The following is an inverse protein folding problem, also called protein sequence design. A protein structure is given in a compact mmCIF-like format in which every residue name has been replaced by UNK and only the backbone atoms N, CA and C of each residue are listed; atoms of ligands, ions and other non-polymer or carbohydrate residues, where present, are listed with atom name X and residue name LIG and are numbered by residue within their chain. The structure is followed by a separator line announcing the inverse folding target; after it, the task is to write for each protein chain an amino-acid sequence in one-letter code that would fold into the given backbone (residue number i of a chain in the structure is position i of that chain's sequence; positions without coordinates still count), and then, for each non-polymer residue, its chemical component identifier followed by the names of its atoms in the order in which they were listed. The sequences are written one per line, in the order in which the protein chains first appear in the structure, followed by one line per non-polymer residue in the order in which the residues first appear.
data_IF_702680089549
#
_entry.id   IF_702680089549
#
_cell.length_a   1.000
_cell.length_b   1.000
_cell.length_c   1.000
_cell.angle_alpha   90.00
_cell.angle_beta   90.00
_cell.angle_gamma   90.00
#
_symmetry.space_group_name_H-M   'P 1'
#
loop_
_entity.id
_entity.type
_entity.pdbx_description
1 polymer ?
#
# COMPACT_ATOMS: atom_id res chain seq x y z
N UNK A 1 -0.28 7.46 -2.85
CA UNK A 1 0.56 6.27 -2.61
C UNK A 1 -0.65 5.69 -3.81
N UNK A 2 -0.07 4.22 -4.18
CA UNK A 2 -0.95 3.39 -5.10
C UNK A 2 -1.60 2.55 -4.25
N UNK A 3 -3.13 2.21 -4.59
CA UNK A 3 -3.10 1.28 -3.95
C UNK A 3 -3.65 -0.03 -4.73
N UNK A 4 -4.22 -0.82 -3.78
CA UNK A 4 -4.14 -2.33 -4.97
C UNK A 4 -5.69 -1.78 -5.62
N UNK A 5 -5.13 -2.87 -6.62
CA UNK A 5 -6.51 -2.35 -8.08
C UNK A 5 -7.27 -3.88 -8.33
N UNK A 6 -8.54 -4.32 -8.38
CA UNK A 6 -9.00 -5.52 -8.79
C UNK A 6 -10.07 -5.91 -9.80
N UNK A 7 -10.17 -4.50 -10.23
CA UNK A 7 -11.10 -4.45 -11.83
C UNK A 7 -10.62 -4.65 -13.10
N UNK A 8 -9.46 -4.64 -12.98
CA UNK A 8 -8.97 -5.64 -14.59
C UNK A 8 -8.17 -6.85 -14.13
N UNK A 9 -9.15 -8.04 -14.49
CA UNK A 9 -8.80 -9.16 -14.63
C UNK A 9 -7.17 -9.53 -15.42
N UNK A 10 -6.44 -10.30 -14.89
CA UNK A 10 -5.24 -10.52 -14.96
C UNK A 10 -3.93 -9.54 -15.38
N UNK A 11 -4.29 -8.71 -14.21
CA UNK A 11 -3.21 -7.35 -14.32
C UNK A 11 -3.10 -6.37 -12.59
N UNK A 12 -2.16 -6.13 -12.84
CA UNK A 12 -1.54 -5.07 -11.31
C UNK A 12 -1.80 -6.22 -10.45
N UNK A 13 -2.46 -5.81 -8.90
CA UNK A 13 -2.40 -6.18 -7.97
C UNK A 13 -3.77 -8.05 -8.65
N UNK A 14 -4.49 -7.39 -9.18
CA UNK A 14 -5.24 -9.13 -9.65
C UNK A 14 -4.75 -9.77 -10.04
N UNK A 15 -3.55 -10.03 -10.57
CA UNK A 15 -2.42 -11.01 -11.26
C UNK A 15 -1.63 -11.89 -9.74
N UNK A 16 -1.94 -11.08 -8.87
CA UNK A 16 -0.98 -11.17 -7.48
C UNK A 16 -1.67 -12.06 -6.78
N UNK A 17 -2.09 -11.09 -5.65
CA UNK A 17 -3.20 -11.03 -4.74
C UNK A 17 -4.67 -11.93 -5.30
N UNK A 18 -5.11 -11.98 -6.60
CA UNK A 18 -6.35 -13.00 -6.69
C UNK A 18 -5.52 -14.06 -7.26
N UNK A 19 -6.38 -15.52 -6.91
CA UNK A 19 -6.02 -17.09 -6.88
C UNK A 19 -7.48 -17.29 -8.01
N UNK A 20 -7.24 -17.30 -9.28
CA UNK A 20 -8.65 -17.31 -10.38
C UNK A 20 -8.23 -19.01 -11.08
N UNK A 21 -9.34 -19.83 -11.43
CA UNK A 21 -9.24 -20.89 -12.02
C UNK A 21 -8.73 -20.87 -13.52
N UNK A 22 -9.22 -19.54 -14.52
CA UNK A 22 -8.64 -19.16 -15.68
C UNK A 22 -7.05 -18.35 -15.62
N UNK A 23 -6.79 -17.91 -14.26
CA UNK A 23 -5.87 -17.55 -14.47
C UNK A 23 -4.33 -17.99 -14.13
N UNK A 24 -4.29 -18.81 -12.90
CA UNK A 24 -3.77 -19.88 -11.87
C UNK A 24 -3.71 -21.02 -12.64
N UNK A 25 -3.13 -21.10 -13.97
CA UNK A 25 -2.86 -22.58 -14.47
C UNK A 25 -1.47 -22.29 -15.60
N UNK A 26 -0.90 -23.45 -15.31
CA UNK A 26 0.57 -24.01 -15.76
C UNK A 26 0.72 -23.05 -17.17
N UNK A 27 -0.16 -22.94 -18.16
CA UNK A 27 0.23 -22.12 -19.48
C UNK A 27 0.10 -20.92 -19.41
N UNK A 28 -0.37 -20.23 -17.84
CA UNK A 28 0.05 -18.84 -17.53
C UNK A 28 1.22 -18.82 -17.09
N UNK A 29 1.58 -20.20 -16.66
CA UNK A 29 3.23 -19.65 -15.76
C UNK A 29 3.00 -19.37 -14.73
N UNK A 30 2.06 -19.88 -13.58
CA UNK A 30 2.05 -20.05 -12.53
C UNK A 30 2.00 -21.49 -12.28
N UNK A 31 2.29 -21.64 -10.50
CA UNK A 31 2.82 -22.74 -10.28
C UNK A 31 4.42 -23.12 -10.07
N UNK A 32 4.92 -23.98 -9.93
CA UNK A 32 6.21 -23.90 -9.53
C UNK A 32 7.41 -24.28 -11.15
N UNK A 33 8.46 -23.36 -11.37
CA UNK A 33 8.91 -23.68 -12.35
C UNK A 33 9.31 -24.90 -12.84
N UNK A 34 8.62 -25.84 -14.28
CA UNK A 34 9.52 -26.84 -14.86
C UNK A 34 10.88 -26.67 -15.04
N UNK A 35 11.82 -27.10 -14.77
CA UNK A 35 13.07 -26.35 -15.67
C UNK A 35 13.33 -26.40 -16.88
N UNK A 36 11.97 -26.98 -17.73
CA UNK A 36 11.73 -27.08 -19.21
C UNK A 36 10.76 -25.72 -19.85
N UNK A 37 10.30 -25.07 -19.20
CA UNK A 37 9.41 -24.06 -19.83
C UNK A 37 9.99 -22.88 -19.99
N UNK A 38 11.30 -22.31 -19.76
CA UNK A 38 11.65 -20.99 -19.73
C UNK A 38 10.73 -19.71 -20.41
N UNK A 39 9.87 -19.50 -20.63
CA UNK A 39 9.49 -18.54 -20.71
C UNK A 39 9.24 -17.35 -19.95
N UNK A 40 9.14 -16.12 -20.44
CA UNK A 40 9.19 -14.61 -19.93
C UNK A 40 7.86 -14.65 -18.79
N UNK A 41 6.56 -15.24 -19.60
CA UNK A 41 5.62 -15.11 -18.49
C UNK A 41 6.08 -16.55 -16.68
N UNK A 42 6.79 -17.09 -17.55
CA UNK A 42 6.94 -17.87 -15.80
C UNK A 42 8.23 -17.17 -15.17
N UNK A 43 9.04 -16.22 -16.03
CA UNK A 43 10.19 -15.53 -15.44
C UNK A 43 9.65 -13.99 -14.95
N UNK A 44 8.21 -13.52 -15.23
CA UNK A 44 7.32 -12.57 -14.86
C UNK A 44 6.43 -13.05 -13.74
N UNK A 45 6.39 -14.53 -13.34
CA UNK A 45 5.97 -15.10 -11.99
C UNK A 45 6.43 -15.09 -11.05
N UNK A 46 7.43 -15.63 -11.37
CA UNK A 46 9.12 -15.66 -10.22
C UNK A 46 9.59 -14.66 -10.08
N UNK A 47 9.42 -13.47 -10.63
CA UNK A 47 10.06 -11.80 -10.28
C UNK A 47 8.38 -11.66 -8.94
N UNK A 48 7.82 -11.80 -9.15
CA UNK A 48 6.62 -11.62 -8.53
C UNK A 48 6.74 -12.51 -7.00
N UNK A 49 7.01 -13.56 -7.21
CA UNK A 49 6.79 -14.87 -5.93
C UNK A 49 7.92 -14.72 -5.52
N UNK A 50 8.93 -13.91 -5.37
CA UNK A 50 10.47 -13.02 -5.00
C UNK A 50 10.59 -12.33 -4.25
N UNK A 51 9.41 -10.77 -4.97
CA UNK A 51 9.24 -10.01 -4.24
C UNK A 51 7.72 -9.81 -3.08
N UNK A 52 7.61 -10.87 -3.15
CA UNK A 52 6.01 -11.08 -1.89
C UNK A 52 6.68 -12.48 -1.72
N UNK A 53 7.85 -13.30 -1.31
CA UNK A 53 8.15 -14.30 -0.87
C UNK A 53 7.15 -14.91 -0.48
N UNK A 54 6.24 -15.57 -1.93
CA UNK A 54 5.14 -16.30 -1.48
C UNK A 54 5.22 -17.45 -2.92
N UNK A 55 4.93 -18.41 -2.91
CA UNK A 55 5.22 -19.36 -4.12
C UNK A 55 3.81 -18.93 -5.10
N UNK A 56 3.83 -19.05 -6.02
CA UNK A 56 3.42 -18.65 -7.71
C UNK A 56 2.28 -20.44 -7.37
N UNK A 57 0.72 -20.22 -6.99
CA UNK A 57 0.24 -21.04 -6.68
C UNK A 57 -0.86 -21.61 -7.96
N UNK A 58 -1.08 -22.82 -8.45
CA UNK A 58 -2.29 -23.37 -9.25
C UNK A 58 -3.18 -23.47 -8.67
N UNK A 59 -4.54 -22.64 -9.34
CA UNK A 59 -5.66 -22.33 -8.34
C UNK A 59 -5.98 -24.37 -8.01
N UNK A 60 -6.11 -25.23 -8.86
CA UNK A 60 -6.14 -26.73 -8.27
C UNK A 60 -5.19 -27.49 -7.46
N UNK A 61 -4.16 -26.55 -7.01
CA UNK A 61 -3.33 -26.72 -5.24
C UNK A 61 -4.19 -25.93 -4.09
N UNK A 62 -5.17 -25.42 -3.93
CA UNK A 62 -5.43 -24.78 -3.20
C UNK A 62 -6.27 -25.62 -2.24
N UNK A 63 -5.90 -25.33 -0.91
CA UNK A 63 -6.69 -26.04 0.43
C UNK A 63 -7.92 -25.93 0.31
N UNK A 64 -8.92 -26.84 0.84
CA UNK A 64 -10.18 -26.51 1.07
C UNK A 64 -10.63 -25.03 2.01
N UNK A 65 -11.29 -23.98 1.20
CA UNK A 65 -11.30 -22.89 1.86
C UNK A 65 -12.48 -22.74 2.85
N UNK A 66 -12.43 -22.92 3.96
CA UNK A 66 -13.58 -22.72 4.41
C UNK A 66 -14.00 -21.04 4.33
N UNK A 67 -15.22 -20.43 5.02
CA UNK A 67 -16.15 -19.64 5.33
C UNK A 67 -15.89 -18.96 6.67
N UNK A 68 -15.35 -18.00 6.81
CA UNK A 68 -15.28 -17.46 8.20
C UNK A 68 -15.64 -16.19 7.89
N UNK A 69 -16.28 -15.73 9.28
CA UNK A 69 -16.84 -14.04 9.32
C UNK A 69 -16.15 -13.59 9.98
N UNK A 70 -14.76 -13.95 10.20
CA UNK A 70 -13.25 -12.85 10.63
C UNK A 70 -12.40 -13.70 9.18
N UNK A 71 -12.86 -12.66 8.13
CA UNK A 71 -12.11 -13.34 6.75
C UNK A 71 -10.78 -12.82 6.86
N UNK A 72 -10.73 -11.11 7.84
CA UNK A 72 -9.36 -11.22 7.61
C UNK A 72 -8.17 -11.77 8.24
N UNK A 73 -8.41 -12.62 9.17
CA UNK A 73 -7.50 -13.46 9.66
C UNK A 73 -7.56 -14.61 8.92
N UNK A 74 -8.13 -15.23 8.32
CA UNK A 74 -7.65 -16.39 7.71
C UNK A 74 -6.79 -15.84 6.41
N UNK A 75 -5.80 -17.02 5.51
CA UNK A 75 -5.01 -16.81 4.61
C UNK A 75 -5.60 -16.73 3.45
N UNK A 76 -7.02 -17.80 2.92
CA UNK A 76 -7.29 -17.40 1.94
C UNK A 76 -8.58 -16.99 2.35
N UNK A 77 -9.57 -16.27 1.23
CA UNK A 77 -11.15 -15.97 1.14
C UNK A 77 -11.37 -16.55 0.17
N UNK A 78 -12.49 -17.19 0.46
CA UNK A 78 -13.60 -17.48 -1.15
C UNK A 78 -14.10 -16.15 -1.41
N UNK A 79 -13.95 -15.35 -2.52
CA UNK A 79 -14.86 -14.33 -3.09
C UNK A 79 -15.86 -15.27 -3.92
N UNK A 80 -15.85 -15.80 -5.38
CA UNK A 80 -16.65 -16.68 -5.39
C UNK A 80 -16.15 -18.31 -5.83
N UNK A 81 -17.00 -18.38 -6.89
CA UNK A 81 -16.78 -20.00 -7.36
C UNK A 81 -15.76 -20.54 -8.05
N UNK A 82 -14.57 -19.22 -8.42
CA UNK A 82 -13.72 -19.05 -9.66
C UNK A 82 -12.42 -18.24 -8.86
N UNK A 83 -13.04 -17.62 -7.66
CA UNK A 83 -11.66 -16.47 -7.08
C UNK A 83 -11.63 -16.61 -5.90
N UNK A 84 -10.52 -16.45 -5.58
CA UNK A 84 -10.48 -16.80 -4.41
C UNK A 84 -9.44 -15.39 -3.29
N UNK A 85 -9.60 -15.06 -3.02
CA UNK A 85 -8.31 -14.17 -2.50
C UNK A 85 -7.46 -14.01 -1.58
N UNK A 86 -6.26 -13.80 -1.72
CA UNK A 86 -4.91 -14.12 -0.83
C UNK A 86 -4.55 -13.15 0.17
N UNK A 87 -5.42 -13.11 1.27
CA UNK A 87 -4.67 -12.23 2.41
C UNK A 87 -3.30 -11.98 2.48
N UNK A 88 -2.55 -12.74 2.39
CA UNK A 88 -1.36 -13.05 2.57
C UNK A 88 -0.22 -12.19 1.95
N UNK A 89 -0.71 -12.22 0.34
CA UNK A 89 0.00 -11.55 -0.58
C UNK A 89 -0.62 -10.02 -0.42
N UNK A 90 -2.24 -9.85 -0.12
CA UNK A 90 -2.44 -8.20 0.38
C UNK A 90 -1.78 -7.66 1.17
N UNK A 91 -1.63 -8.62 2.25
CA UNK A 91 -0.65 -8.17 3.42
C UNK A 91 0.45 -7.54 3.12
N UNK A 92 1.07 -8.17 2.57
CA UNK A 92 2.65 -8.06 1.78
C UNK A 92 2.83 -6.56 1.15
N UNK A 93 1.74 -6.76 -0.12
CA UNK A 93 1.01 -5.21 -1.10
C UNK A 93 0.73 -4.34 -0.11
N UNK A 94 0.37 -4.02 1.31
CA UNK A 94 0.17 -2.89 2.02
C UNK A 94 1.27 -2.75 2.63
N UNK A 95 1.93 -3.60 3.27
CA UNK A 95 2.99 -3.49 4.00
C UNK A 95 4.55 -2.65 3.16
N UNK A 96 3.96 -2.59 1.99
CA UNK A 96 4.63 -1.80 1.36
C UNK A 96 4.33 -0.53 1.21
N UNK A 97 2.89 -0.11 1.70
CA UNK A 97 2.58 1.36 1.19
C UNK A 97 2.77 1.95 3.27
N UNK A 98 2.52 0.89 4.16
CA UNK A 98 2.56 0.89 5.36
C UNK A 98 4.12 1.76 5.95
N UNK A 99 5.16 0.73 5.31
CA UNK A 99 6.50 0.71 5.84
C UNK A 99 7.29 2.56 4.73
N UNK A 100 6.57 2.61 3.77
CA UNK A 100 6.88 3.78 2.80
C UNK A 100 6.05 4.77 3.57
N UNK A 101 4.88 4.92 4.07
CA UNK A 101 4.64 5.63 4.98
C UNK A 101 5.10 6.29 6.03
N UNK A 102 5.26 5.08 7.16
CA UNK A 102 6.09 5.64 8.44
C UNK A 102 7.28 6.01 8.41
N UNK A 103 8.31 5.42 7.58
CA UNK A 103 9.64 5.70 7.43
C UNK A 103 9.64 7.27 7.00
N UNK A 104 8.78 7.99 5.76
CA UNK A 104 8.94 8.65 5.14
C UNK A 104 8.52 9.73 5.86
N UNK A 105 7.60 9.78 6.78
CA UNK A 105 6.91 10.28 8.06
C UNK A 105 8.30 10.58 8.85
N UNK A 106 8.98 9.53 10.05
CA UNK A 106 9.92 9.64 10.39
C UNK A 106 10.70 10.87 9.92
N UNK A 107 11.19 10.17 9.26
CA UNK A 107 12.55 10.94 8.11
C UNK A 107 12.27 12.79 8.76
N UNK A 108 11.09 12.92 8.01
CA UNK A 108 10.43 14.26 7.66
C UNK A 108 10.05 15.01 9.57
N UNK A 109 10.23 14.30 9.89
CA UNK A 109 9.68 14.66 11.65
C UNK A 109 10.85 14.96 12.31
N UNK A 110 11.96 13.98 12.06
CA UNK A 110 12.96 14.75 12.90
C UNK A 110 14.21 15.72 12.02
N UNK A 111 13.97 15.56 10.74
CA UNK A 111 14.57 16.60 10.09
C UNK A 111 14.00 18.23 10.38
N UNK A 112 12.77 17.68 10.70
CA UNK A 112 11.91 19.30 11.40
C UNK A 112 12.16 19.75 12.74
N UNK A 113 12.64 18.54 13.75
CA UNK A 113 12.88 18.03 15.13
C UNK A 113 11.07 18.41 15.54
N UNK A 114 10.55 17.85 15.10
CA UNK A 114 9.05 17.96 14.98
C UNK A 114 8.54 16.23 15.54
N UNK A 115 7.38 15.86 16.36
CA UNK A 115 6.66 14.88 16.41
C UNK A 115 5.54 14.57 14.84
N UNK A 116 5.70 13.32 14.64
CA UNK A 116 4.69 13.44 13.26
C UNK A 116 3.03 13.10 13.81
N UNK A 117 1.88 13.57 13.03
CA UNK A 117 0.81 13.24 13.19
C UNK A 117 0.67 12.89 11.59
N UNK A 118 -0.02 11.23 11.38
CA UNK A 118 -0.18 10.69 10.12
C UNK A 118 -1.61 10.76 9.89
N UNK A 119 -2.15 10.90 9.20
CA UNK A 119 -3.45 11.02 8.71
C UNK A 119 -3.32 10.39 7.15
N UNK A 120 -4.04 8.71 7.74
CA UNK A 120 -4.02 7.81 6.81
C UNK A 120 -5.39 7.90 6.01
N UNK A 121 -5.06 7.74 4.55
CA UNK A 121 -6.39 7.80 3.53
C UNK A 121 -6.08 6.42 2.73
N UNK A 122 -7.41 5.55 3.13
CA UNK A 122 -7.46 4.13 2.39
C UNK A 122 -7.38 4.23 0.79
N UNK A 123 -5.77 4.17 0.75
CA UNK A 123 -5.53 3.22 -0.53
C UNK A 123 -5.62 2.15 -1.29
N UNK A 124 -6.56 2.28 -2.21
CA UNK A 124 -7.37 1.32 -2.88
C UNK A 124 -8.80 0.49 -2.04
N UNK A 125 -8.95 1.22 -1.12
CA UNK A 125 -10.38 0.66 -0.31
C UNK A 125 -11.85 1.51 -0.89
N UNK A 126 -11.54 2.57 -1.86
CA UNK A 126 -12.65 2.91 -2.68
C UNK A 126 -13.52 1.59 -3.63
N UNK A 127 -13.50 2.49 -4.63
CA UNK A 127 -13.93 1.21 -6.42
C UNK A 127 -13.10 0.68 -6.75
N UNK A 128 -11.70 0.19 -6.09
CA UNK A 128 -10.92 -0.72 -6.51
C UNK A 128 -11.11 -1.91 -5.65
N UNK A 129 -11.91 -2.40 -4.62
CA UNK A 129 -11.52 -3.06 -3.23
C UNK A 129 -12.51 -3.77 -4.39
N UNK A 130 -12.33 -5.45 -3.76
CA UNK A 130 -13.27 -6.42 -4.18
C UNK A 130 -14.47 -7.17 -3.03
N UNK A 131 -13.67 -6.85 -1.83
CA UNK A 131 -14.30 -7.31 -0.51
C UNK A 131 -14.05 -6.00 0.31
N UNK A 132 -15.00 -5.89 1.09
CA UNK A 132 -15.04 -5.42 2.29
C UNK A 132 -14.09 -5.57 3.44
N UNK A 133 -13.73 -7.16 4.01
CA UNK A 133 -12.72 -7.44 4.89
C UNK A 133 -11.07 -6.61 4.25
N UNK A 134 -10.85 -6.64 3.18
CA UNK A 134 -10.10 -5.74 3.08
C UNK A 134 -9.43 -4.91 3.72
N UNK A 135 -10.38 -3.46 4.13
CA UNK A 135 -10.29 -2.61 4.89
C UNK A 135 -9.82 -3.02 6.59
N UNK A 136 -10.27 -4.39 6.71
CA UNK A 136 -9.85 -4.29 8.02
C UNK A 136 -7.96 -4.84 8.07
N UNK A 137 -8.20 -6.14 6.92
CA UNK A 137 -6.52 -6.42 6.82
C UNK A 137 -5.43 -5.47 6.72
N UNK A 138 -6.14 -4.05 5.26
CA UNK A 138 -5.59 -2.78 5.67
C UNK A 138 -4.74 -2.38 6.89
N UNK A 139 -5.74 -2.18 7.73
CA UNK A 139 -5.41 -1.76 9.04
C UNK A 139 -4.51 -2.25 9.94
N UNK A 140 -4.91 -3.49 10.20
CA UNK A 140 -4.19 -4.58 10.55
C UNK A 140 -2.77 -4.59 10.07
N UNK A 141 -2.52 -4.04 9.03
CA UNK A 141 -1.10 -4.28 8.23
C UNK A 141 -0.57 -3.28 8.85
N UNK A 142 -0.63 -1.78 8.93
CA UNK A 142 -0.46 -0.82 9.51
C UNK A 142 0.16 -1.03 10.97
N UNK A 143 -1.00 -1.35 11.62
CA UNK A 143 -1.07 -1.88 13.20
C UNK A 143 0.84 -2.95 13.36
N UNK A 144 0.63 -3.82 12.30
CA UNK A 144 1.73 -4.32 13.10
C UNK A 144 3.01 -3.99 11.90
N UNK A 145 2.89 -3.32 11.12
CA UNK A 145 4.07 -2.44 10.91
C UNK A 145 5.06 -1.42 11.86
N UNK A 146 3.39 -1.09 12.67
CA UNK A 146 3.77 0.34 13.88
C UNK A 146 4.41 -0.46 14.74
N UNK A 147 4.07 -1.72 15.07
CA UNK A 147 4.32 -2.16 16.33
C UNK A 147 6.24 -2.66 16.12
N UNK A 148 6.16 -3.08 14.59
CA UNK A 148 7.60 -3.63 14.44
C UNK A 148 8.68 -2.75 14.38
N UNK A 149 8.07 -1.78 13.86
CA UNK A 149 9.41 -0.69 13.73
C UNK A 149 9.47 -0.23 14.85
N UNK A 150 8.50 0.38 16.23
CA UNK A 150 8.44 0.33 17.23
C UNK A 150 9.34 -0.17 18.24
N UNK A 151 9.56 -1.20 17.76
CA UNK A 151 9.97 -2.61 18.42
C UNK A 151 11.78 -2.86 17.77
N UNK A 152 11.81 -2.39 17.00
CA UNK A 152 12.92 -2.44 16.26
C UNK A 152 14.05 -1.11 16.55
N UNK A 153 13.34 -0.02 16.86
CA UNK A 153 13.40 1.76 17.21
C UNK A 153 13.57 2.41 15.69
N UNK A 154 13.24 2.13 14.66
CA UNK A 154 13.02 3.12 13.50
C UNK A 154 11.74 3.99 13.11
N UNK A 155 10.75 4.19 14.33
CA UNK A 155 10.20 5.18 14.69
C UNK A 155 9.99 5.66 15.92
N UNK A 156 10.85 6.76 16.07
CA UNK A 156 11.00 7.17 16.81
C UNK A 156 9.94 8.26 17.60
N UNK A 157 9.87 9.79 16.39
CA UNK A 157 9.09 10.34 15.95
C UNK A 157 7.76 10.30 15.38
N UNK A 158 7.05 9.23 14.71
CA UNK A 158 6.03 9.01 14.86
C UNK A 158 4.63 8.74 16.05
N UNK A 159 4.27 10.21 16.34
CA UNK A 159 3.66 10.32 17.77
C UNK A 159 2.29 9.95 17.46
N UNK A 160 1.48 10.01 16.31
CA UNK A 160 0.28 9.59 16.02
C UNK A 160 -0.09 9.11 14.75
N UNK A 161 -1.42 8.50 14.71
CA UNK A 161 -1.64 7.63 13.40
C UNK A 161 -2.91 7.44 13.85
N UNK A 162 -3.78 8.44 12.33
CA UNK A 162 -5.17 8.35 12.37
C UNK A 162 -5.42 7.65 11.37
N UNK A 163 -6.58 6.81 11.25
CA UNK A 163 -7.16 6.46 9.68
C UNK A 163 -8.16 6.62 9.40
N UNK A 164 -8.31 7.43 8.65
CA UNK A 164 -9.78 8.73 8.17
C UNK A 164 -10.29 7.76 6.71
N UNK A 165 -11.50 7.86 6.91
CA UNK A 165 -12.95 7.29 5.69
C UNK A 165 -12.36 6.09 5.62
N UNK A 166 -11.74 5.66 6.46
CA UNK A 166 -11.94 3.37 6.28
C UNK A 166 -12.57 2.86 7.78
N UNK A 167 -13.68 2.27 6.93
CA UNK A 167 -14.46 1.58 8.38
C UNK A 167 -14.16 -0.07 8.37
N UNK A 168 -13.91 -0.39 9.54
CA UNK A 168 -13.06 -1.80 10.10
C UNK A 168 -14.44 -2.54 10.79
N UNK A 169 -14.06 -3.92 10.74
CA UNK A 169 -15.17 -4.53 12.06
C UNK A 169 -14.45 -4.12 13.17
N UNK A 170 -15.99 -4.35 14.33
CA UNK A 170 -15.42 -3.56 15.74
C UNK A 170 -14.66 -4.49 16.82
N UNK A 171 -14.06 -5.22 16.18
CA UNK A 171 -12.86 -6.05 16.81
C UNK A 171 -11.53 -6.00 16.26
N UNK A 172 -11.61 -4.69 14.99
CA UNK A 172 -10.73 -4.60 14.67
C UNK A 172 -10.09 -3.14 15.28
N UNK A 173 -9.50 -3.27 16.69
CA UNK A 173 -9.34 -2.12 16.96
C UNK A 173 -7.50 -1.92 17.42
N UNK A 174 -6.79 -0.61 16.88
CA UNK A 174 -5.78 -0.83 17.64
C UNK A 174 -4.95 0.00 18.75
N UNK A 175 -3.68 -0.10 19.05
CA UNK A 175 -3.19 0.58 20.26
C UNK A 175 -3.22 1.89 20.60
N UNK A 176 -2.59 2.15 21.66
CA UNK A 176 -2.36 3.97 22.10
C UNK A 176 -2.01 4.73 21.14
N UNK A 177 -2.72 5.67 20.51
CA UNK A 177 -2.79 6.29 19.81
C UNK A 177 -2.78 6.30 18.30
N UNK A 178 -3.96 5.17 17.75
CA UNK A 178 -4.33 5.13 16.92
C UNK A 178 -5.68 5.60 16.95
N UNK A 179 -6.11 6.31 15.80
CA UNK A 179 -7.72 7.23 15.68
C UNK A 179 -7.96 6.57 14.46
N UNK A 180 -9.75 6.25 14.14
CA UNK A 180 -10.75 5.74 13.51
C UNK A 180 -11.38 7.08 12.98
N UNK A 181 -11.00 8.24 12.97
CA UNK A 181 -11.58 9.62 12.88
C UNK A 181 -11.79 10.16 11.48
N UNK A 182 -12.76 10.33 11.13
CA UNK A 182 -12.71 11.48 9.95
C UNK A 182 -12.77 12.64 10.46
N UNK A 183 -11.56 13.45 9.64
CA UNK A 183 -10.79 14.45 9.45
C UNK A 183 -10.43 15.06 7.84
N UNK A 184 -10.80 16.03 8.11
CA UNK A 184 -10.26 16.95 5.94
C UNK A 184 -8.67 16.54 6.05
N UNK A 185 -8.03 15.71 5.10
CA UNK A 185 -7.29 15.45 5.35
C UNK A 185 -5.84 16.22 5.27
N UNK A 186 -5.75 17.29 4.91
CA UNK A 186 -5.08 18.31 4.87
C UNK A 186 -4.84 19.47 5.73
N UNK A 187 -6.67 19.43 6.61
CA UNK A 187 -6.38 20.29 7.58
C UNK A 187 -5.49 20.96 8.70
N UNK A 188 -5.20 21.75 8.93
CA UNK A 188 -4.50 22.12 10.32
C UNK A 188 -4.45 21.29 11.74
N UNK A 189 -3.15 20.85 12.02
CA UNK A 189 -3.76 20.20 13.51
C UNK A 189 -3.69 21.52 14.46
N UNK A 190 -4.89 20.96 15.21
CA UNK A 190 -5.13 21.88 16.48
C UNK A 190 -5.05 21.02 17.60
N UNK A 191 -5.33 21.74 18.82
CA UNK A 191 -5.57 20.82 20.09
C UNK A 191 -4.44 20.50 20.77
N UNK A 192 -4.27 19.25 21.24
CA UNK A 192 -3.07 18.39 21.39
C UNK A 192 -2.46 17.80 20.59
N UNK A 193 -2.98 18.22 19.16
CA UNK A 193 -1.70 17.81 17.86
C UNK A 193 -1.27 18.75 17.34
N UNK A 194 -1.42 20.37 18.12
CA UNK A 194 -0.88 21.53 17.29
C UNK A 194 0.58 21.51 17.36
N UNK A 195 1.25 21.96 16.24
CA UNK A 195 2.70 22.32 16.37
C UNK A 195 3.34 20.67 15.62
N UNK A 196 2.73 20.01 15.84
CA UNK A 196 3.17 18.29 14.98
C UNK A 196 3.40 18.85 13.76
N UNK A 197 4.37 17.93 12.73
CA UNK A 197 4.14 17.95 11.32
C UNK A 197 3.26 17.27 11.06
N UNK A 198 2.19 17.62 10.19
CA UNK A 198 1.07 16.55 9.35
C UNK A 198 2.01 15.62 8.22
N UNK A 199 1.53 14.72 7.96
CA UNK A 199 1.90 13.68 7.22
C UNK A 199 0.79 13.38 6.76
N UNK A 200 0.26 13.38 5.67
CA UNK A 200 -1.22 12.44 4.88
C UNK A 200 -0.64 11.98 4.04
N UNK A 201 -1.31 10.59 3.63
CA UNK A 201 -0.98 9.60 2.68
C UNK A 201 -2.78 10.34 1.92
N UNK A 202 -2.62 10.14 0.34
CA UNK A 202 -4.09 10.35 -0.84
C UNK A 202 -3.76 9.14 -1.41
N UNK A 203 -4.59 8.59 -1.40
CA UNK A 203 -5.10 7.99 -3.05
C UNK A 203 -4.55 7.65 -3.89
N UNK A 204 -3.98 7.52 -4.99
CA UNK A 204 -3.87 7.79 -6.19
C UNK A 204 -3.30 6.76 -7.61
N UNK A 205 -4.03 6.97 -9.00
CA UNK A 205 -3.80 6.76 -9.72
C UNK A 205 -2.68 6.32 -10.61
N UNK A 206 -2.17 4.95 -10.69
CA UNK A 206 -1.04 4.88 -11.16
C UNK A 206 -0.32 5.39 -12.67
N UNK A 207 -1.57 5.20 -13.11
CA UNK A 207 -1.35 5.61 -14.78
C UNK A 207 -1.98 7.36 -15.01
N UNK A 208 -1.98 7.78 -14.07
CA UNK A 208 -2.42 9.27 -14.19
C UNK A 208 -1.75 9.94 -13.48
N UNK A 209 -1.74 11.52 -13.87
CA UNK A 209 -0.60 12.42 -13.40
C UNK A 209 -1.95 12.56 -11.67
N UNK A 210 -0.60 13.02 -10.68
CA UNK A 210 -1.27 13.56 -9.36
C UNK A 210 -2.64 14.23 -9.72
N UNK A 211 -4.01 14.23 -8.99
CA UNK A 211 -4.88 14.06 -8.83
C UNK A 211 -6.23 14.27 -10.16
N UNK A 212 -5.48 13.07 -10.60
CA UNK A 212 -6.41 12.43 -11.58
C UNK A 212 -7.42 13.48 -12.22
N UNK A 213 -9.12 13.14 -11.62
CA UNK A 213 -10.03 13.94 -11.87
C UNK A 213 -10.08 15.12 -12.25
N UNK A 214 -8.73 15.65 -11.18
CA UNK A 214 -8.58 17.35 -11.49
C UNK A 214 -8.39 17.97 -12.47
N UNK A 215 -7.71 17.08 -13.66
CA UNK A 215 -7.11 17.16 -14.70
C UNK A 215 -8.23 17.68 -15.88
N UNK A 216 -9.69 16.62 -15.95
CA UNK A 216 -10.99 17.11 -16.41
C UNK A 216 -11.78 17.81 -15.78
N UNK A 217 -11.68 18.44 -14.43
CA UNK A 217 -12.20 19.52 -13.75
C UNK A 217 -13.53 18.47 -12.70
N UNK A 218 -12.96 17.62 -12.63
CA UNK A 218 -14.03 16.52 -11.75
C UNK A 218 -13.08 16.77 -9.97
N UNK A 219 -13.58 17.84 -9.37
CA UNK A 219 -13.47 18.37 -8.31
C UNK A 219 -13.32 17.43 -6.83
N UNK A 220 -14.77 17.00 -7.04
CA UNK A 220 -15.62 16.38 -5.36
C UNK A 220 -15.61 15.20 -5.57
N UNK A 221 -14.88 14.04 -6.49
CA UNK A 221 -15.50 12.90 -6.90
C UNK A 221 -14.29 11.68 -5.85
N UNK A 222 -13.51 12.09 -5.47
CA UNK A 222 -12.11 11.05 -4.89
C UNK A 222 -11.42 11.83 -3.99
N UNK A 223 -10.39 11.38 -3.51
CA UNK A 223 -9.26 11.46 -2.74
C UNK A 223 -8.11 12.14 -3.52
N UNK A 224 -8.05 11.81 -4.28
CA UNK A 224 -7.14 12.41 -5.81
C UNK A 224 -7.54 14.15 -5.99
N UNK A 225 -8.44 14.10 -6.17
CA UNK A 225 -9.22 15.90 -7.05
C UNK A 225 -8.77 16.92 -5.55
N UNK A 226 -9.27 15.90 -4.59
CA UNK A 226 -9.15 16.71 -3.15
C UNK A 226 -7.85 16.77 -2.60
N UNK A 227 -6.33 16.37 -2.86
CA UNK A 227 -5.32 16.59 -2.87
C UNK A 227 -5.06 17.57 -3.88
N UNK A 228 -4.92 17.59 -5.19
CA UNK A 228 -4.65 18.46 -5.71
C UNK A 228 -5.31 19.63 -5.68
N UNK A 229 -6.63 20.01 -4.93
CA UNK A 229 -7.48 21.00 -4.58
C UNK A 229 -6.80 21.50 -3.46
N UNK A 230 -5.92 20.88 -2.27
CA UNK A 230 -5.93 21.41 -1.26
C UNK A 230 -4.14 21.55 -0.85
N UNK A 231 -3.16 21.27 -1.62
CA UNK A 231 -1.87 20.77 -1.85
C UNK A 231 -1.38 21.51 -2.97
N UNK A 232 0.07 21.14 -3.42
CA UNK A 232 0.85 21.32 -4.56
C UNK A 232 1.16 20.04 -5.40
N UNK A 233 0.58 19.20 -5.02
CA UNK A 233 0.90 18.28 -5.63
C UNK A 233 0.63 17.86 -7.40
N UNK A 234 -0.65 18.71 -7.58
CA UNK A 234 -0.42 19.06 -9.31
C UNK A 234 0.55 18.95 -10.03
N UNK A 235 1.57 20.43 -9.14
CA UNK A 235 2.74 21.24 -9.30
C UNK A 235 4.13 19.83 -9.62
N UNK A 236 4.34 19.94 -7.75
CA UNK A 236 5.60 19.03 -7.65
C UNK A 236 5.83 18.15 -7.83
N UNK A 237 4.84 16.36 -7.61
CA UNK A 237 4.74 15.75 -8.72
C UNK A 237 4.18 15.10 -9.70
N UNK A 238 4.46 16.50 -10.46
CA UNK A 238 4.19 16.10 -12.48
C UNK A 238 5.50 16.35 -12.94
N UNK A 239 6.38 16.02 -13.86
CA UNK A 239 7.14 15.82 -14.34
C UNK A 239 7.07 16.81 -15.34
N UNK A 240 6.28 17.17 -15.70
CA UNK A 240 6.15 18.37 -17.13
C UNK A 240 6.66 19.32 -16.54
N UNK A 241 5.92 19.94 -15.40
CA UNK A 241 6.73 20.98 -14.01
C UNK A 241 7.48 21.28 -13.67
N UNK A 242 7.29 20.56 -12.63
CA UNK A 242 8.86 19.84 -11.88
C UNK A 242 10.10 19.24 -12.72
N UNK A 243 10.25 19.92 -13.24
CA UNK A 243 11.95 19.26 -13.58
C UNK A 243 13.02 17.91 -13.04
N UNK A 244 12.85 18.74 -11.40
CA UNK A 244 13.24 17.98 -10.27
C UNK A 244 12.72 16.33 -9.86
N UNK A 245 11.73 16.10 -10.77
CA UNK A 245 10.97 15.47 -10.93
C UNK A 245 11.81 13.91 -11.83
N UNK A 246 12.87 12.96 -11.47
CA UNK A 246 13.44 12.41 -12.69
C UNK A 246 14.26 11.09 -11.68
N UNK A 247 14.92 10.42 -12.49
CA UNK A 247 15.34 8.60 -11.98
C UNK A 247 16.47 9.34 -11.02
N UNK A 248 17.08 10.12 -10.97
CA UNK A 248 18.21 10.50 -10.27
C UNK A 248 18.42 11.21 -8.89
N UNK A 249 16.85 11.52 -8.66
CA UNK A 249 16.58 12.03 -7.25
C UNK A 249 15.50 11.10 -6.75
N UNK A 250 14.95 10.04 -7.18
CA UNK A 250 14.49 8.78 -6.83
C UNK A 250 15.23 8.87 -5.03
N UNK A 251 14.03 8.50 -4.36
CA UNK A 251 14.79 8.32 -2.84
C UNK A 251 14.15 7.13 -2.56
N UNK A 252 14.38 5.94 -1.60
CA UNK A 252 14.00 4.76 -1.04
C UNK A 252 14.09 5.29 0.20
N UNK A 253 12.67 5.19 0.98
CA UNK A 253 12.76 5.14 2.18
C UNK A 253 13.03 3.29 2.99
N UNK A 254 13.71 3.68 3.51
CA UNK A 254 14.38 2.35 3.92
C UNK A 254 14.56 2.17 5.73
N UNK A 255 15.16 1.47 6.02
CA UNK A 255 16.04 0.96 7.43
C UNK A 255 17.08 2.27 7.32
N UNK A 256 17.23 2.90 8.11
CA UNK A 256 18.32 3.90 8.26
C UNK A 256 17.70 5.15 7.89
N UNK A 257 16.73 5.58 7.15
CA UNK A 257 16.15 6.74 7.11
C UNK A 257 15.58 7.02 5.28
N UNK A 258 15.70 7.80 4.83
CA UNK A 258 15.20 8.08 3.45
C UNK A 258 16.34 8.58 2.61
N UNK A 259 17.38 7.84 1.77
CA UNK A 259 18.41 8.19 1.13
C UNK A 259 18.11 8.17 -0.64
N UNK A 260 18.55 8.94 -1.18
CA UNK A 260 19.01 8.64 -2.75
C UNK A 260 19.32 7.28 -3.23
N UNK A 261 18.34 6.62 -4.43
CA UNK A 261 18.50 5.31 -4.75
C UNK A 261 19.94 4.96 -5.20
N UNK A 262 20.82 5.71 -5.71
CA UNK A 262 21.97 5.45 -5.90
C UNK A 262 23.01 4.98 -4.57
N UNK A 263 22.69 5.27 -4.03
CA UNK A 263 23.17 5.18 -2.07
C UNK A 263 22.23 4.04 -1.34
N UNK A 264 21.42 3.90 -1.97
CA UNK A 264 20.60 2.27 -1.56
C UNK A 264 21.23 1.30 -1.93
N UNK A 265 21.48 1.52 -3.19
CA UNK A 265 21.87 0.65 -3.92
C UNK A 265 23.17 0.21 -3.42
N UNK A 266 24.13 0.79 -3.69
CA UNK A 266 25.65 0.43 -2.84
C UNK A 266 25.50 0.02 -1.79
N UNK A 267 24.60 0.00 -0.57
CA UNK A 267 24.29 -0.90 0.25
C UNK A 267 24.25 -2.01 0.09
N UNK A 268 23.50 -2.43 -1.12
CA UNK A 268 23.01 -3.89 -1.39
C UNK A 268 23.67 -4.72 -2.10
N UNK A 269 24.57 -4.12 -3.48
CA UNK A 269 25.29 -4.13 -4.12
C UNK A 269 26.92 -4.95 -3.55
N UNK A 270 27.42 -4.65 -1.81
CA UNK A 270 28.43 -5.11 -1.53
C UNK A 270 28.04 -6.78 -1.08
N UNK A 271 27.56 -7.87 -1.98
CA UNK A 271 28.00 -9.02 -2.02
C UNK A 271 28.47 -9.94 -2.75
#
# INVERSE_FOLDING_TARGET
LIGARFERPRKMDFEDVLITKDQNTVENGFGQPNNNTDSWISRWRQMWSEFYDIPSLLYKDLPDIKTDEKKYLTKYVRIDDNTVFSNEVYYKRISVLADTTLLEAEFRANETGKDAFINVIGCGLGVWRISSHQSDVYILTFIQRIEDFLKKGLIDHVSDINFSYIRVSDDVRGGVNIQLENREPSSKLSGEHAGKLLVMTYPWDGNAHPGNEFWFGSLKTSGDPAAACSTQVSELHNAHINTTLRGDTVRVAAEGGVRPLREYCLTHTKQ
#
